data_IF_130820088109
#
_entry.id   IF_130820088109
#
_cell.length_a   1.000
_cell.length_b   1.000
_cell.length_c   1.000
_cell.angle_alpha   90.00
_cell.angle_beta   90.00
_cell.angle_gamma   90.00
#
_symmetry.space_group_name_H-M   'P 1'
#
loop_
_entity.id
_entity.type
_entity.pdbx_description
1 polymer ?
#
# COMPACT_ATOMS: atom_id res chain seq x y z
N UNK A 1 14.88 2.71 -10.50
CA UNK A 1 15.04 3.29 -9.53
C UNK A 1 13.80 4.60 -10.40
N UNK A 2 12.77 4.93 -9.82
CA UNK A 2 11.71 6.12 -9.90
C UNK A 2 11.81 7.23 -9.40
N UNK A 3 11.99 7.96 -9.49
CA UNK A 3 13.04 9.38 -8.86
C UNK A 3 11.80 10.15 -8.64
N UNK A 4 10.85 10.11 -9.38
CA UNK A 4 8.95 10.73 -9.19
C UNK A 4 8.30 10.02 -7.87
N UNK A 5 8.90 9.11 -7.10
CA UNK A 5 7.99 8.63 -6.45
C UNK A 5 8.58 9.06 -4.95
N UNK A 6 9.58 9.59 -4.90
CA UNK A 6 9.87 10.92 -3.70
C UNK A 6 8.99 11.67 -3.44
N UNK A 7 8.87 11.45 -2.47
CA UNK A 7 7.81 13.26 -1.07
C UNK A 7 8.77 13.82 -1.02
N UNK A 8 8.26 15.61 -0.89
CA UNK A 8 8.78 16.28 -0.09
C UNK A 8 9.78 15.81 1.77
N UNK A 9 8.70 14.81 2.07
CA UNK A 9 8.72 14.36 3.32
C UNK A 9 10.05 13.61 2.90
N UNK A 10 10.63 12.70 2.34
CA UNK A 10 11.40 11.82 1.87
C UNK A 10 12.68 12.43 1.32
N UNK A 11 12.60 13.31 0.97
CA UNK A 11 14.17 14.55 0.32
C UNK A 11 14.08 14.99 2.28
N UNK A 12 13.24 15.32 2.53
CA UNK A 12 13.88 15.77 3.96
C UNK A 12 14.35 14.90 4.73
N UNK A 13 14.20 13.86 5.00
CA UNK A 13 14.59 12.63 5.93
C UNK A 13 16.30 12.29 5.30
N UNK A 14 16.10 12.27 4.00
CA UNK A 14 17.57 11.91 3.30
C UNK A 14 18.27 12.78 3.57
N UNK A 15 17.80 14.42 4.01
CA UNK A 15 18.81 15.25 3.77
C UNK A 15 19.50 15.32 5.29
N UNK A 16 18.29 15.25 6.35
CA UNK A 16 18.69 15.07 7.51
C UNK A 16 19.84 13.73 7.89
N UNK A 17 19.77 12.67 7.25
CA UNK A 17 20.46 11.89 6.74
C UNK A 17 21.70 12.13 6.65
N UNK A 18 22.02 12.71 5.87
CA UNK A 18 22.98 13.11 5.63
C UNK A 18 23.62 14.30 6.03
N UNK A 19 22.92 15.05 6.71
CA UNK A 19 23.45 16.25 7.75
C UNK A 19 24.05 15.09 9.04
N UNK A 20 23.12 14.05 9.50
CA UNK A 20 23.26 13.03 10.55
C UNK A 20 24.75 12.78 10.38
N UNK A 21 25.37 12.14 9.18
CA UNK A 21 26.52 11.45 8.96
C UNK A 21 27.43 13.01 8.86
N UNK A 22 27.41 13.90 8.35
CA UNK A 22 28.27 15.09 8.70
C UNK A 22 28.44 15.13 9.72
N UNK A 23 27.76 15.28 10.72
CA UNK A 23 27.47 15.70 11.88
C UNK A 23 28.44 14.25 13.15
N UNK A 24 28.41 13.26 12.65
CA UNK A 24 29.09 12.36 13.20
C UNK A 24 30.62 12.50 13.38
N UNK A 25 31.91 13.08 12.32
CA UNK A 25 32.62 13.82 12.21
C UNK A 25 32.86 14.85 13.01
N UNK A 26 31.90 15.90 13.32
CA UNK A 26 32.17 17.01 14.16
C UNK A 26 32.66 16.85 15.59
N UNK A 27 32.75 17.51 16.22
CA UNK A 27 33.24 17.38 17.79
C UNK A 27 32.09 16.66 18.34
N UNK A 28 31.71 15.68 18.71
CA UNK A 28 31.17 15.09 20.06
C UNK A 28 30.71 15.98 21.12
N UNK A 29 32.13 15.63 21.39
CA UNK A 29 32.40 16.49 23.25
C UNK A 29 33.62 17.40 22.84
N UNK A 30 33.82 18.34 23.59
CA UNK A 30 35.26 19.04 23.44
C UNK A 30 35.45 19.49 24.55
N UNK A 31 36.57 20.06 25.17
CA UNK A 31 37.41 20.73 26.55
C UNK A 31 37.55 22.42 26.33
N UNK A 32 36.74 23.43 26.93
CA UNK A 32 37.40 24.36 27.14
C UNK A 32 38.79 24.62 27.82
N UNK A 33 39.74 24.90 27.14
CA UNK A 33 41.08 24.77 27.47
C UNK A 33 41.65 25.94 28.12
N UNK A 34 40.46 27.15 28.27
CA UNK A 34 40.61 28.77 28.72
C UNK A 34 42.64 29.17 28.23
N UNK A 35 42.53 29.90 29.57
CA UNK A 35 43.89 30.97 28.84
C UNK A 35 45.11 29.90 28.84
N UNK A 36 45.21 28.37 29.46
CA UNK A 36 46.62 27.99 29.74
C UNK A 36 46.79 26.81 28.57
N UNK A 37 45.70 26.58 27.36
CA UNK A 37 45.69 25.87 26.16
C UNK A 37 45.60 24.40 26.43
N UNK A 38 45.83 23.35 25.82
CA UNK A 38 45.37 21.92 26.09
C UNK A 38 46.01 21.10 26.42
N UNK A 39 47.96 21.69 26.58
CA UNK A 39 48.78 21.20 27.34
C UNK A 39 49.41 20.17 25.94
N UNK A 40 49.14 19.76 24.72
CA UNK A 40 49.09 19.23 23.15
C UNK A 40 47.78 17.64 23.82
N UNK A 41 47.34 17.74 24.65
CA UNK A 41 45.73 17.36 24.42
C UNK A 41 44.80 17.50 23.05
N UNK A 42 44.14 16.93 22.88
CA UNK A 42 43.18 17.40 22.13
C UNK A 42 42.01 17.49 22.61
N UNK A 43 41.59 18.86 21.59
CA UNK A 43 40.28 19.68 22.05
C UNK A 43 39.04 19.18 22.06
N UNK A 44 38.71 18.49 21.25
CA UNK A 44 37.88 17.78 20.99
C UNK A 44 38.28 16.13 20.44
N UNK A 45 36.61 15.25 20.59
CA UNK A 45 36.47 14.08 20.17
C UNK A 45 35.15 13.66 19.30
N UNK A 46 35.09 13.47 18.47
CA UNK A 46 33.92 12.96 17.48
C UNK A 46 33.47 11.89 17.84
N UNK A 47 32.09 11.83 17.03
CA UNK A 47 31.13 10.09 17.75
C UNK A 47 32.20 9.06 17.40
N UNK A 48 33.56 8.75 16.44
CA UNK A 48 34.32 7.96 15.81
C UNK A 48 35.18 7.21 16.64
N UNK A 49 35.37 8.20 18.14
CA UNK A 49 36.48 8.01 18.96
C UNK A 49 36.00 6.45 19.78
N UNK A 50 37.02 5.88 19.85
CA UNK A 50 36.16 4.47 20.81
C UNK A 50 35.53 4.25 21.77
N UNK A 51 36.01 5.51 22.96
CA UNK A 51 35.41 5.95 24.42
C UNK A 51 34.15 6.50 23.98
N UNK A 52 33.41 6.83 22.98
CA UNK A 52 32.01 7.14 23.02
C UNK A 52 31.16 5.66 22.64
N UNK A 53 31.87 4.44 22.57
CA UNK A 53 31.34 3.33 22.27
C UNK A 53 29.95 3.23 23.24
N UNK A 54 28.67 3.17 22.77
CA UNK A 54 28.15 2.68 21.86
C UNK A 54 27.37 3.81 20.81
N UNK A 55 27.64 4.89 20.90
CA UNK A 55 26.92 6.40 20.43
C UNK A 55 27.23 6.07 19.17
N UNK A 56 28.07 6.10 18.49
CA UNK A 56 28.69 5.94 16.68
C UNK A 56 26.87 4.83 16.27
N UNK A 57 27.50 3.89 16.47
CA UNK A 57 26.31 2.44 16.18
C UNK A 57 25.21 2.95 16.61
N UNK A 58 24.51 3.23 17.91
CA UNK A 58 22.98 3.56 18.38
C UNK A 58 22.59 4.63 17.92
N UNK A 59 23.17 5.82 17.34
CA UNK A 59 22.46 7.24 17.23
C UNK A 59 23.14 7.16 16.15
N UNK A 60 24.09 7.47 15.43
CA UNK A 60 24.20 7.68 14.16
C UNK A 60 23.78 6.73 13.14
N UNK A 61 24.39 5.28 13.56
CA UNK A 61 24.63 4.43 12.21
C UNK A 61 23.27 4.01 12.35
N UNK A 62 22.20 3.52 13.42
CA UNK A 62 20.88 3.51 12.91
C UNK A 62 19.93 4.55 12.64
N UNK A 63 20.13 5.38 13.17
CA UNK A 63 19.53 6.49 12.54
C UNK A 63 19.35 6.75 10.59
N UNK A 64 20.94 6.44 10.39
CA UNK A 64 20.92 6.43 8.84
C UNK A 64 20.49 5.40 8.33
N UNK A 65 21.03 3.81 9.02
CA UNK A 65 20.26 2.86 8.56
C UNK A 65 18.52 3.09 8.17
N UNK A 66 17.82 3.39 9.76
CA UNK A 66 16.34 3.57 9.38
C UNK A 66 16.18 4.51 8.38
N UNK A 67 17.12 5.86 8.08
CA UNK A 67 16.20 6.68 7.08
C UNK A 67 16.78 5.99 5.47
N UNK A 68 17.50 5.33 5.37
CA UNK A 68 18.23 4.13 3.97
C UNK A 68 16.73 3.07 3.94
N UNK A 69 16.05 2.67 5.29
CA UNK A 69 15.48 1.20 5.44
C UNK A 69 14.37 2.33 4.44
N UNK A 70 13.54 3.35 4.94
CA UNK A 70 12.62 4.66 4.21
C UNK A 70 12.32 4.28 3.44
N UNK A 71 14.02 4.85 2.60
CA UNK A 71 13.81 5.75 1.14
C UNK A 71 14.06 4.03 0.54
N UNK A 72 14.51 2.72 0.57
CA UNK A 72 14.65 1.95 0.00
C UNK A 72 12.84 1.28 -0.12
N UNK A 73 11.97 1.31 0.53
CA UNK A 73 10.67 1.09 0.60
C UNK A 73 10.10 1.90 -0.33
N UNK A 74 10.93 3.18 0.15
CA UNK A 74 9.61 4.16 -1.11
C UNK A 74 10.35 4.10 -2.53
N UNK A 75 11.27 3.76 -3.09
CA UNK A 75 12.55 3.39 -4.23
C UNK A 75 12.11 1.80 -4.71
N UNK A 76 11.46 1.50 -4.15
CA UNK A 76 11.09 -0.13 -4.51
C UNK A 76 9.99 -0.75 -4.09
N UNK A 77 9.00 0.46 -4.24
CA UNK A 77 7.50 0.28 -3.67
C UNK A 77 6.77 -0.74 -5.10
N UNK A 78 7.36 -0.64 -5.79
CA UNK A 78 6.66 -1.52 -6.76
C UNK A 78 7.11 -2.64 -7.02
N UNK A 79 8.39 -3.31 -6.33
CA UNK A 79 9.25 -4.58 -6.57
C UNK A 79 8.51 -5.52 -5.25
N UNK A 80 8.77 -4.46 -4.43
CA UNK A 80 8.81 -5.14 -2.53
C UNK A 80 6.82 -5.31 -2.50
N UNK A 81 6.22 -4.14 -3.23
CA UNK A 81 5.05 -3.94 -2.57
C UNK A 81 4.56 -3.54 -0.86
N UNK A 82 3.88 -4.45 -0.57
CA UNK A 82 3.73 -4.48 1.24
C UNK A 82 4.23 -5.68 1.71
N UNK A 83 5.54 -5.82 1.14
CA UNK A 83 6.28 -7.44 2.12
C UNK A 83 6.82 -7.31 2.99
N UNK A 84 6.77 -8.09 3.97
CA UNK A 84 6.91 -7.40 5.38
C UNK A 84 7.72 -8.58 6.16
N UNK A 85 8.93 -8.12 6.80
CA UNK A 85 10.73 -8.84 7.10
C UNK A 85 10.03 -8.83 8.81
N UNK A 86 9.86 -9.89 9.19
CA UNK A 86 9.70 -10.34 10.40
C UNK A 86 8.59 -9.52 10.92
N UNK A 87 7.53 -9.56 10.06
CA UNK A 87 6.24 -9.14 10.83
C UNK A 87 6.03 -7.60 10.68
N UNK A 88 7.35 -7.21 10.17
CA UNK A 88 7.26 -5.77 10.05
C UNK A 88 7.50 -5.17 8.33
N UNK A 89 6.76 -3.96 8.08
CA UNK A 89 7.64 -3.50 6.74
C UNK A 89 8.88 -2.67 6.60
N UNK A 90 9.41 -2.68 5.75
CA UNK A 90 10.57 -2.12 5.67
C UNK A 90 10.63 -0.56 6.24
N UNK A 91 9.64 0.07 5.78
CA UNK A 91 9.34 1.85 6.22
C UNK A 91 9.01 1.68 7.61
N UNK A 92 8.65 0.60 8.60
CA UNK A 92 8.45 0.45 9.85
C UNK A 92 9.19 0.51 10.99
N UNK A 93 10.24 -0.90 10.30
CA UNK A 93 11.31 -0.74 10.47
C UNK A 93 11.73 0.09 10.52
N UNK A 94 12.40 0.70 9.82
CA UNK A 94 12.93 2.51 9.74
C UNK A 94 12.61 3.64 10.60
N UNK A 95 11.29 3.33 10.81
CA UNK A 95 10.76 4.46 11.18
C UNK A 95 11.25 4.21 12.78
N UNK A 96 11.10 2.77 13.27
CA UNK A 96 11.28 2.55 14.45
C UNK A 96 13.30 2.65 14.81
N UNK A 97 13.87 2.43 13.85
CA UNK A 97 15.04 2.46 14.08
C UNK A 97 15.77 4.42 14.33
N UNK A 98 14.71 4.96 13.61
CA UNK A 98 15.04 6.10 14.16
C UNK A 98 14.43 6.87 15.51
N UNK A 99 13.48 6.63 15.67
CA UNK A 99 13.01 6.61 17.06
C UNK A 99 13.89 6.12 18.18
N UNK A 100 14.40 4.69 17.87
CA UNK A 100 15.56 4.22 18.83
C UNK A 100 16.41 5.40 19.02
N UNK A 101 17.54 5.47 17.30
CA UNK A 101 18.21 6.14 17.49
C UNK A 101 18.01 7.47 18.24
N UNK A 102 16.88 8.43 18.23
CA UNK A 102 16.41 9.41 19.04
C UNK A 102 16.36 9.24 20.80
N UNK A 103 16.28 8.48 20.77
CA UNK A 103 16.02 8.24 22.42
C UNK A 103 17.43 8.17 22.91
N UNK A 104 18.14 6.78 22.24
CA UNK A 104 19.61 6.78 22.54
C UNK A 104 20.43 8.17 22.41
N UNK A 105 20.37 9.12 21.64
CA UNK A 105 20.59 10.31 21.57
C UNK A 105 20.41 11.41 22.86
N UNK A 106 19.25 11.36 23.75
CA UNK A 106 18.84 11.82 24.88
C UNK A 106 19.80 11.33 25.65
N UNK A 107 19.78 10.28 26.05
CA UNK A 107 20.63 9.81 27.21
C UNK A 107 21.98 10.32 26.75
N UNK A 108 22.68 9.41 25.37
CA UNK A 108 24.07 9.43 24.88
C UNK A 108 24.54 11.19 25.35
N UNK A 109 23.36 12.80 25.48
CA UNK A 109 23.88 14.05 26.29
C UNK A 109 24.29 14.07 27.62
N UNK A 110 23.92 12.99 28.03
CA UNK A 110 23.77 12.95 29.61
C UNK A 110 25.65 12.34 30.10
N UNK A 111 25.54 11.31 29.39
CA UNK A 111 27.04 10.28 29.31
C UNK A 111 28.14 11.14 28.93
N UNK A 112 29.07 10.32 29.79
CA UNK A 112 30.56 11.05 29.30
C UNK A 112 30.72 12.38 29.80
N UNK A 113 30.53 13.34 30.64
CA UNK A 113 30.17 14.94 30.91
C UNK A 113 31.99 14.87 31.65
N UNK A 114 32.93 14.19 32.21
CA UNK A 114 34.23 14.15 32.69
C UNK A 114 35.33 13.22 32.44
N UNK A 115 36.21 13.22 31.91
CA UNK A 115 37.70 12.63 31.53
C UNK A 115 38.69 13.39 32.64
N UNK A 116 39.07 12.18 33.31
CA UNK A 116 39.92 12.08 34.50
C UNK A 116 40.22 13.87 35.16
N UNK A 117 38.35 14.19 36.02
CA UNK A 117 38.29 14.72 36.38
C UNK A 117 37.91 16.30 35.76
N UNK A 118 38.20 16.82 34.37
CA UNK A 118 38.02 17.56 33.03
C UNK A 118 36.22 17.35 32.87
N UNK A 119 36.19 18.64 32.92
CA UNK A 119 34.72 18.51 32.35
C UNK A 119 34.47 18.65 30.99
N UNK A 120 33.83 18.12 30.11
CA UNK A 120 33.35 18.46 28.88
C UNK A 120 32.10 18.62 28.41
N UNK A 121 31.92 19.70 27.43
CA UNK A 121 31.21 20.40 26.92
C UNK A 121 30.96 19.49 26.09
N UNK A 122 29.44 19.17 25.56
CA UNK A 122 28.63 19.23 24.20
C UNK A 122 29.22 19.41 23.13
N UNK A 123 29.72 19.05 22.29
CA UNK A 123 30.14 20.08 20.77
C UNK A 123 29.07 20.22 20.04
N UNK A 124 29.27 20.68 19.07
CA UNK A 124 28.69 21.09 18.29
C UNK A 124 27.87 19.72 17.10
N UNK A 125 29.08 18.45 17.06
CA UNK A 125 27.91 17.12 16.60
C UNK A 125 27.22 16.31 17.63
N UNK A 126 27.30 16.92 18.36
CA UNK A 126 26.05 16.19 19.59
C UNK A 126 24.51 17.15 18.92
N UNK A 127 24.52 18.09 19.15
CA UNK A 127 23.52 19.43 19.01
C UNK A 127 23.14 19.18 17.83
N UNK A 128 23.73 19.59 16.49
CA UNK A 128 23.34 18.96 14.92
C UNK A 128 22.74 17.85 14.89
N UNK A 129 23.34 16.88 15.57
CA UNK A 129 22.47 15.19 15.35
C UNK A 129 21.27 15.36 16.12
N UNK A 130 20.95 15.60 17.03
CA UNK A 130 19.56 15.86 18.10
C UNK A 130 18.87 16.37 16.83
N UNK A 131 19.08 17.36 16.26
CA UNK A 131 17.99 18.35 15.82
C UNK A 131 17.80 17.51 14.46
N UNK A 132 19.11 16.79 13.60
CA UNK A 132 18.12 15.85 12.36
C UNK A 132 17.63 14.59 13.18
N UNK A 133 17.90 13.87 13.65
CA UNK A 133 17.12 13.12 14.70
C UNK A 133 15.56 13.24 14.99
N UNK A 134 15.42 14.55 15.68
CA UNK A 134 13.94 15.17 16.05
C UNK A 134 13.41 15.85 14.09
N UNK A 135 14.10 16.33 13.65
CA UNK A 135 13.31 16.66 11.85
C UNK A 135 13.48 14.99 11.76
N UNK A 136 13.83 14.45 11.51
CA UNK A 136 14.16 12.87 10.65
C UNK A 136 12.32 11.98 11.86
N UNK A 137 12.36 12.20 12.86
CA UNK A 137 11.50 11.56 13.90
C UNK A 137 9.99 12.00 13.68
N UNK A 138 10.32 13.36 13.66
CA UNK A 138 9.07 13.94 13.25
C UNK A 138 8.59 13.68 11.99
N UNK A 139 9.12 14.09 10.88
CA UNK A 139 8.72 13.42 9.83
C UNK A 139 7.85 12.40 9.49
N UNK A 140 8.64 11.32 9.78
CA UNK A 140 8.51 9.71 10.10
C UNK A 140 6.72 9.51 10.83
N UNK A 141 6.44 10.33 12.29
CA UNK A 141 5.29 10.14 12.60
C UNK A 141 4.60 11.04 11.91
N UNK A 142 4.57 12.70 12.00
CA UNK A 142 3.77 13.22 11.23
C UNK A 142 3.50 13.20 9.89
N UNK A 143 4.28 12.42 9.15
CA UNK A 143 4.31 12.27 7.90
C UNK A 143 2.97 12.22 7.22
N UNK A 144 2.09 11.52 7.79
CA UNK A 144 0.89 10.97 7.21
C UNK A 144 -0.34 11.98 7.67
N UNK A 145 0.30 13.09 8.65
CA UNK A 145 -0.89 14.22 9.12
C UNK A 145 -0.51 15.27 8.24
N UNK A 146 0.42 15.69 7.96
CA UNK A 146 0.89 16.41 7.55
C UNK A 146 1.14 16.23 5.32
N UNK A 147 -0.48 16.97 5.01
CA UNK A 147 -0.37 16.64 3.23
C UNK A 147 0.55 17.45 2.84
N UNK A 148 1.18 18.67 3.30
CA UNK A 148 2.63 19.43 2.52
C UNK A 148 3.37 18.31 2.57
N UNK A 149 3.94 17.55 3.40
CA UNK A 149 5.17 16.64 3.34
C UNK A 149 4.95 15.35 2.55
N UNK A 150 3.15 14.94 2.27
CA UNK A 150 2.88 13.95 0.94
C UNK A 150 3.07 14.49 -0.48
N UNK A 151 3.63 16.27 -0.83
CA UNK A 151 3.69 16.61 -2.27
C UNK A 151 4.78 16.19 -2.87
N UNK A 152 4.99 15.93 -3.94
CA UNK A 152 5.92 15.12 -4.82
C UNK A 152 7.17 16.25 -4.86
N UNK A 153 8.33 15.85 -4.89
CA UNK A 153 9.39 16.51 -4.96
C UNK A 153 9.63 17.61 -6.18
N UNK A 154 8.94 16.94 -7.57
CA UNK A 154 8.79 17.00 -8.76
C UNK A 154 7.18 17.94 -9.26
N UNK A 155 7.13 18.78 -8.64
CA UNK A 155 5.75 19.69 -9.08
C UNK A 155 6.59 20.45 -10.36
N UNK A 156 6.46 20.13 -11.31
CA UNK A 156 6.42 21.04 -12.74
C UNK A 156 7.11 22.27 -12.28
N UNK A 157 8.12 23.15 -13.08
CA UNK A 157 8.90 24.17 -13.53
C UNK A 157 7.81 25.38 -13.41
N UNK A 158 8.00 26.53 -12.12
CA UNK A 158 6.83 27.64 -12.17
C UNK A 158 6.59 28.49 -13.64
N UNK A 159 5.31 28.01 -13.74
CA UNK A 159 4.73 29.23 -14.86
C UNK A 159 4.42 28.41 -16.19
N UNK A 160 4.45 27.49 -16.17
CA UNK A 160 3.86 26.85 -17.01
C UNK A 160 1.80 26.34 -16.70
N UNK A 161 1.00 26.55 -16.81
CA UNK A 161 -0.42 26.37 -17.39
C UNK A 161 -0.62 24.56 -16.59
N UNK A 162 -0.90 24.68 -15.63
CA UNK A 162 -1.48 23.62 -14.81
C UNK A 162 -1.89 23.06 -15.53
N UNK A 163 -1.05 21.27 -16.42
CA UNK A 163 -1.81 20.69 -16.58
C UNK A 163 -1.99 19.81 -15.50
N UNK A 164 -3.36 19.66 -15.29
CA UNK A 164 -3.77 18.60 -14.02
C UNK A 164 -3.05 17.59 -14.25
N UNK A 165 -2.42 16.77 -12.92
CA UNK A 165 -1.99 15.65 -13.07
C UNK A 165 -3.34 15.12 -12.15
N UNK A 166 -3.77 14.18 -13.46
CA UNK A 166 -4.99 13.32 -12.99
C UNK A 166 -4.49 12.51 -12.28
N UNK A 167 -5.39 12.43 -10.84
CA UNK A 167 -5.33 11.77 -10.27
C UNK A 167 -5.20 10.34 -10.61
N UNK A 168 -3.74 9.83 -10.05
CA UNK A 168 -4.46 7.71 -10.10
C UNK A 168 -5.52 7.34 -9.28
N UNK A 169 -6.44 7.16 -9.65
CA UNK A 169 -7.44 6.72 -8.99
C UNK A 169 -6.72 5.01 -8.56
N UNK A 170 -7.56 5.26 -6.75
CA UNK A 170 -7.52 3.83 -6.21
C UNK A 170 -7.61 2.63 -6.80
N UNK A 171 -7.17 1.52 -7.30
CA UNK A 171 -6.93 0.70 -7.68
C UNK A 171 -5.95 0.06 -8.56
N UNK A 172 -5.07 -0.01 -8.26
CA UNK A 172 -3.81 -1.06 -8.78
C UNK A 172 -3.62 -1.68 -7.81
N UNK A 173 -4.41 -3.32 -7.68
CA UNK A 173 -3.67 -4.58 -7.49
C UNK A 173 -3.53 -5.49 -9.06
N UNK A 174 -2.18 -5.60 -8.80
CA UNK A 174 -2.30 -6.45 -9.56
C UNK A 174 -3.33 -7.96 -9.31
N UNK A 175 -3.87 -8.06 -10.10
CA UNK A 175 -4.63 -9.46 -10.97
C UNK A 175 -3.82 -10.61 -11.48
N UNK A 176 -3.14 -11.34 -10.36
CA UNK A 176 -2.25 -12.13 -10.67
C UNK A 176 -3.70 -13.46 -11.21
N UNK A 177 -3.67 -13.91 -12.93
CA UNK A 177 -4.77 -14.72 -13.03
C UNK A 177 -4.77 -16.34 -12.44
N UNK A 178 -5.58 -16.34 -12.36
CA UNK A 178 -6.03 -17.91 -12.28
C UNK A 178 -7.20 -18.09 -13.51
N UNK A 179 -7.12 -19.20 -14.20
CA UNK A 179 -8.05 -19.85 -14.33
C UNK A 179 -9.39 -19.57 -15.87
N UNK A 180 -8.76 -19.32 -16.65
CA UNK A 180 -9.52 -19.47 -18.07
C UNK A 180 -10.67 -20.78 -17.89
N UNK A 181 -11.61 -20.95 -17.63
CA UNK A 181 -12.58 -21.82 -17.53
C UNK A 181 -13.46 -21.82 -18.94
N UNK A 182 -13.10 -22.59 -19.90
CA UNK A 182 -13.52 -22.84 -21.10
C UNK A 182 -15.12 -23.00 -20.96
N UNK A 183 -16.14 -22.65 -21.80
CA UNK A 183 -17.66 -23.02 -21.78
C UNK A 183 -17.40 -23.46 -23.38
N UNK A 184 -17.99 -24.83 -24.24
CA UNK A 184 -17.95 -24.81 -25.66
C UNK A 184 -19.78 -24.18 -25.98
N UNK A 185 -19.54 -23.72 -27.12
CA UNK A 185 -20.30 -24.17 -27.99
C UNK A 185 -21.54 -22.35 -27.95
N UNK A 186 -21.30 -21.72 -28.68
CA UNK A 186 -22.45 -20.87 -29.16
C UNK A 186 -22.55 -20.69 -30.59
N UNK A 187 -23.70 -20.42 -31.82
CA UNK A 187 -23.28 -19.85 -32.80
C UNK A 187 -23.04 -18.91 -33.36
N UNK A 188 -21.78 -18.62 -34.00
CA UNK A 188 -21.76 -17.36 -34.92
C UNK A 188 -22.56 -16.87 -36.27
N UNK A 189 -23.76 -16.05 -36.12
CA UNK A 189 -24.45 -15.51 -37.04
C UNK A 189 -23.33 -14.74 -37.78
N UNK A 190 -23.45 -14.79 -39.40
CA UNK A 190 -22.61 -14.79 -40.54
C UNK A 190 -23.30 -13.59 -41.10
N UNK A 191 -22.84 -12.52 -41.24
CA UNK A 191 -22.84 -10.92 -42.03
C UNK A 191 -22.45 -11.07 -43.40
N UNK A 192 -22.99 -11.05 -44.63
CA UNK A 192 -23.07 -10.97 -46.04
C UNK A 192 -22.43 -9.99 -46.65
N UNK A 193 -20.95 -10.26 -47.25
CA UNK A 193 -20.21 -9.45 -48.06
C UNK A 193 -18.45 -9.57 -47.74
N UNK A 194 -17.94 -10.49 -48.29
CA UNK A 194 -16.55 -10.31 -49.23
C UNK A 194 -16.20 -11.47 -49.12
N UNK A 195 -15.39 -11.35 -50.87
CA UNK A 195 -15.06 -12.62 -51.82
C UNK A 195 -13.61 -13.46 -51.30
N UNK A 196 -13.63 -14.19 -51.00
CA UNK A 196 -12.55 -15.69 -50.90
C UNK A 196 -11.44 -15.45 -51.95
N UNK A 197 -10.33 -15.85 -51.94
CA UNK A 197 -9.46 -16.54 -52.83
C UNK A 197 -8.84 -17.93 -52.05
N UNK A 198 -8.41 -18.77 -53.13
CA UNK A 198 -8.64 -20.03 -52.60
C UNK A 198 -7.06 -21.29 -52.24
N UNK A 199 -6.84 -22.03 -51.24
CA UNK A 199 -6.03 -22.49 -50.94
C UNK A 199 -5.89 -23.70 -50.25
N UNK A 200 -5.87 -24.75 -51.06
CA UNK A 200 -6.10 -26.38 -50.76
C UNK A 200 -6.11 -27.19 -49.53
N UNK A 201 -6.78 -28.13 -49.60
CA UNK A 201 -7.16 -29.30 -48.57
C UNK A 201 -5.77 -30.39 -48.74
N UNK A 202 -5.43 -31.11 -47.50
CA UNK A 202 -5.13 -32.52 -47.18
C UNK A 202 -4.80 -32.82 -45.78
N UNK A 203 -5.21 -34.01 -45.35
CA UNK A 203 -6.22 -34.68 -44.29
C UNK A 203 -6.46 -34.89 -42.57
N UNK A 204 -6.99 -35.13 -42.28
CA UNK A 204 -6.85 -35.53 -40.78
C UNK A 204 -7.22 -37.52 -41.09
N UNK A 205 -6.74 -38.28 -40.15
CA UNK A 205 -7.20 -39.65 -39.22
C UNK A 205 -7.51 -39.71 -38.36
N UNK A 206 -8.55 -40.91 -37.94
CA UNK A 206 -8.99 -41.85 -37.44
C UNK A 206 -9.43 -41.41 -35.83
N UNK A 207 -10.75 -41.59 -35.29
CA UNK A 207 -11.02 -42.89 -34.94
C UNK A 207 -11.45 -43.71 -33.28
N UNK A 208 -12.37 -44.57 -33.36
CA UNK A 208 -12.57 -45.08 -32.26
C UNK A 208 -13.35 -44.59 -30.69
N UNK A 209 -14.05 -45.11 -30.47
CA UNK A 209 -15.28 -46.21 -30.47
C UNK A 209 -15.90 -47.01 -29.49
N UNK A 210 -16.96 -46.84 -28.78
CA UNK A 210 -18.05 -47.48 -28.06
C UNK A 210 -17.44 -47.94 -26.74
N UNK A 211 -18.95 -48.44 -26.16
CA UNK A 211 -20.02 -47.75 -25.54
C UNK A 211 -20.67 -48.06 -24.06
N UNK A 212 -21.86 -47.27 -23.92
CA UNK A 212 -22.98 -47.47 -23.29
C UNK A 212 -23.78 -49.06 -23.07
N UNK A 213 -24.54 -48.79 -21.65
CA UNK A 213 -25.83 -49.45 -21.04
C UNK A 213 -26.12 -48.94 -19.85
N UNK A 214 -27.01 -48.17 -19.55
CA UNK A 214 -28.92 -48.40 -19.07
C UNK A 214 -28.73 -49.79 -17.80
N UNK A 215 -29.88 -49.25 -17.01
CA UNK A 215 -31.11 -48.45 -16.99
C UNK A 215 -31.98 -49.06 -15.63
N UNK A 216 -32.68 -48.34 -14.73
CA UNK A 216 -33.91 -48.77 -14.39
C UNK A 216 -33.83 -48.92 -12.97
N UNK A 217 -34.90 -48.36 -11.91
CA UNK A 217 -35.33 -48.90 -10.71
C UNK A 217 -36.37 -49.87 -10.62
N UNK A 218 -36.99 -50.25 -9.64
CA UNK A 218 -37.53 -49.15 -8.19
C UNK A 218 -37.01 -50.26 -6.90
N UNK A 219 -37.81 -49.75 -5.43
CA UNK A 219 -37.43 -50.11 -4.55
C UNK A 219 -38.76 -51.21 -3.98
N UNK A 220 -38.94 -51.54 -2.72
CA UNK A 220 -38.98 -51.26 -1.25
C UNK A 220 -38.39 -52.39 -0.36
N UNK A 221 -37.99 -51.68 1.31
CA UNK A 221 -37.99 -52.16 2.07
C UNK A 221 -37.21 -53.02 3.33
N UNK A 222 -37.03 -52.42 4.55
CA UNK A 222 -36.61 -52.90 5.32
C UNK A 222 -35.40 -53.53 6.38
N UNK A 223 -35.18 -52.33 6.98
CA UNK A 223 -34.53 -52.39 8.41
C UNK A 223 -33.30 -52.45 8.96
N UNK A 224 -32.78 -52.10 9.90
CA UNK A 224 -31.56 -51.95 11.23
C UNK A 224 -30.15 -51.34 10.47
N UNK A 225 -29.76 -50.29 11.06
CA UNK A 225 -29.45 -49.60 12.43
C UNK A 225 -28.09 -49.51 12.36
N UNK A 226 -27.28 -48.50 12.63
CA UNK A 226 -26.42 -47.68 13.34
C UNK A 226 -25.98 -46.67 12.95
N UNK A 227 -25.94 -45.55 13.55
CA UNK A 227 -25.71 -44.74 14.09
C UNK A 227 -24.24 -43.78 14.04
N UNK A 228 -24.31 -42.58 13.94
CA UNK A 228 -23.80 -41.60 13.97
C UNK A 228 -24.12 -39.92 14.56
N UNK A 229 -23.73 -39.24 15.13
CA UNK A 229 -24.46 -37.55 15.44
C UNK A 229 -24.32 -36.47 14.88
N UNK A 230 -25.42 -35.59 14.56
CA UNK A 230 -25.31 -34.68 13.76
C UNK A 230 -24.63 -33.29 14.98
N UNK A 231 -23.67 -32.57 14.23
CA UNK A 231 -23.17 -31.01 14.77
C UNK A 231 -23.98 -30.10 13.94
N UNK A 232 -24.59 -29.72 14.53
CA UNK A 232 -25.50 -28.25 14.00
C UNK A 232 -24.43 -26.97 13.85
N UNK A 233 -24.27 -26.05 12.46
CA UNK A 233 -24.41 -24.84 11.86
C UNK A 233 -22.72 -24.22 12.76
N UNK A 234 -22.33 -23.40 11.46
CA UNK A 234 -22.04 -22.05 11.41
C UNK A 234 -22.59 -22.21 9.72
N UNK A 235 -23.07 -21.18 9.78
CA UNK A 235 -23.35 -19.72 8.66
C UNK A 235 -22.23 -19.14 8.46
N UNK A 236 -21.61 -18.69 7.54
CA UNK A 236 -20.97 -17.25 7.42
C UNK A 236 -22.17 -16.36 7.11
N UNK A 237 -22.04 -15.36 8.53
CA UNK A 237 -23.78 -14.44 8.93
C UNK A 237 -23.87 -13.52 7.31
N UNK A 238 -24.95 -13.88 7.03
CA UNK A 238 -26.10 -12.78 6.63
C UNK A 238 -26.26 -11.79 7.35
N UNK A 239 -25.32 -10.63 7.88
CA UNK A 239 -25.75 -9.59 8.33
C UNK A 239 -26.71 -8.67 7.92
N UNK A 240 -27.85 -8.50 8.46
CA UNK A 240 -29.03 -7.60 8.74
C UNK A 240 -28.83 -6.39 7.85
N UNK A 241 -29.82 -6.25 7.37
CA UNK A 241 -30.55 -4.57 6.92
C UNK A 241 -29.99 -3.73 8.12
N UNK A 242 -28.94 -2.77 7.81
CA UNK A 242 -28.52 -1.78 8.80
C UNK A 242 -29.56 -0.13 7.80
N UNK A 243 -30.56 0.11 9.01
CA UNK A 243 -31.23 1.13 8.56
C UNK A 243 -30.07 2.27 7.71
N UNK A 244 -30.66 2.93 7.01
CA UNK A 244 -29.89 3.93 6.13
C UNK A 244 -29.15 4.73 6.92
N UNK A 245 -27.87 4.90 7.01
CA UNK A 245 -27.29 5.55 7.76
C UNK A 245 -26.95 7.05 7.07
N UNK A 246 -28.07 7.52 7.05
CA UNK A 246 -28.19 9.26 6.95
C UNK A 246 -27.37 9.85 8.26
N UNK A 247 -26.07 10.42 7.72
CA UNK A 247 -25.36 10.70 8.53
C UNK A 247 -23.56 11.01 8.80
N UNK A 248 -23.29 10.00 8.17
CA UNK A 248 -21.59 9.49 7.94
C UNK A 248 -21.22 9.91 6.61
N UNK A 249 -19.68 9.77 5.98
CA UNK A 249 -19.23 10.44 4.73
C UNK A 249 -19.32 8.42 4.34
N UNK A 250 -19.75 9.03 3.28
CA UNK A 250 -19.84 7.73 2.22
C UNK A 250 -18.67 7.10 2.40
N UNK A 251 -18.76 5.58 2.72
CA UNK A 251 -17.50 4.49 2.76
C UNK A 251 -17.63 3.74 1.32
N UNK A 252 -16.65 3.80 0.02
CA UNK A 252 -17.11 2.58 -0.65
C UNK A 252 -17.35 1.21 -0.34
N UNK A 253 -17.71 0.37 -0.57
CA UNK A 253 -17.99 -1.22 -0.68
C UNK A 253 -18.47 -1.73 -1.99
N UNK A 254 -18.02 -2.95 -1.99
CA UNK A 254 -18.43 -4.70 -3.15
C UNK A 254 -19.74 -4.67 -2.97
N UNK A 255 -20.20 -4.53 -3.92
CA UNK A 255 -21.91 -5.42 -4.12
C UNK A 255 -22.38 -6.06 -5.54
N UNK A 256 -22.93 -6.89 -5.53
CA UNK A 256 -24.02 -7.68 -6.14
C UNK A 256 -25.08 -7.68 -6.89
N UNK A 257 -25.48 -7.53 -7.87
CA UNK A 257 -27.07 -7.33 -8.23
C UNK A 257 -27.85 -8.19 -8.05
N UNK A 258 -29.06 -8.89 -8.02
CA UNK A 258 -30.02 -10.20 -7.83
C UNK A 258 -30.23 -10.26 -9.69
N UNK A 259 -30.51 -9.21 -9.98
CA UNK A 259 -30.69 -9.01 -11.51
C UNK A 259 -30.39 -8.32 -12.67
N UNK A 260 -30.79 -8.18 -13.92
CA UNK A 260 -29.67 -7.23 -14.35
C UNK A 260 -30.52 -5.95 -14.41
N UNK A 261 -29.40 -5.05 -14.20
CA UNK A 261 -29.39 -3.91 -13.98
C UNK A 261 -29.13 -2.34 -14.70
N UNK A 262 -29.98 -1.42 -15.12
CA UNK A 262 -29.66 -0.25 -15.88
C UNK A 262 -29.01 0.61 -14.91
N UNK A 263 -27.29 0.87 -15.62
CA UNK A 263 -27.18 2.09 -14.94
C UNK A 263 -27.64 3.23 -15.87
N UNK A 264 -27.91 4.21 -15.20
CA UNK A 264 -28.42 5.50 -15.62
C UNK A 264 -27.50 5.93 -15.72
N UNK A 265 -26.88 7.51 -16.66
CA UNK A 265 -25.71 8.44 -16.42
C UNK A 265 -25.80 9.39 -15.46
N UNK A 266 -24.75 9.67 -14.99
CA UNK A 266 -24.67 10.10 -13.24
C UNK A 266 -24.76 11.86 -13.60
N UNK A 267 -24.51 12.23 -14.75
CA UNK A 267 -24.40 13.75 -14.91
C UNK A 267 -25.81 14.30 -15.22
N UNK A 268 -26.55 13.19 -16.57
CA UNK A 268 -27.40 13.59 -17.22
C UNK A 268 -28.78 11.89 -17.16
N UNK A 269 -29.47 12.07 -15.76
CA UNK A 269 -30.64 11.50 -16.43
C UNK A 269 -31.55 11.47 -17.33
N UNK A 270 -31.42 12.12 -18.28
CA UNK A 270 -32.26 12.17 -19.55
C UNK A 270 -31.45 10.95 -20.90
N UNK A 271 -30.41 11.28 -20.50
CA UNK A 271 -29.50 10.29 -21.22
C UNK A 271 -29.40 9.10 -21.64
N UNK A 272 -29.15 8.41 -22.75
CA UNK A 272 -29.06 6.97 -22.63
C UNK A 272 -28.26 6.05 -21.60
N UNK A 273 -28.67 4.47 -21.06
CA UNK A 273 -27.80 4.28 -19.91
C UNK A 273 -26.74 3.69 -19.98
N UNK A 274 -25.36 4.14 -19.30
CA UNK A 274 -24.09 4.07 -19.38
C UNK A 274 -23.41 3.07 -19.33
N UNK A 275 -24.44 1.45 -19.06
CA UNK A 275 -24.42 0.17 -19.06
C UNK A 275 -24.87 -0.93 -18.36
N UNK A 276 -24.88 -1.84 -17.85
CA UNK A 276 -25.85 -2.79 -17.48
C UNK A 276 -24.69 -3.61 -16.29
N UNK A 277 -25.79 -3.85 -14.92
CA UNK A 277 -25.07 -4.81 -13.87
C UNK A 277 -25.81 -5.86 -14.37
N UNK A 278 -24.99 -6.94 -14.14
CA UNK A 278 -25.46 -8.27 -14.55
C UNK A 278 -25.43 -9.16 -12.98
N UNK A 279 -25.77 -9.93 -13.03
CA UNK A 279 -25.64 -11.00 -11.91
C UNK A 279 -24.45 -12.09 -11.48
N UNK A 280 -24.09 -12.13 -10.77
CA UNK A 280 -22.90 -12.96 -10.19
C UNK A 280 -21.73 -12.25 -11.14
N UNK A 281 -21.89 -10.72 -11.11
CA UNK A 281 -20.46 -9.59 -11.17
C UNK A 281 -20.46 -8.72 -10.12
N UNK A 282 -19.10 -8.71 -9.07
CA UNK A 282 -19.36 -7.53 -8.15
C UNK A 282 -18.18 -6.44 -8.38
N UNK A 283 -19.50 -5.35 -8.29
CA UNK A 283 -18.96 -3.85 -8.68
C UNK A 283 -18.77 -3.29 -7.37
N UNK A 284 -18.35 -2.12 -7.70
CA UNK A 284 -17.92 -1.32 -6.86
C UNK A 284 -18.52 -0.01 -6.58
N UNK A 285 -19.21 -0.02 -5.72
CA UNK A 285 -20.08 1.41 -5.44
C UNK A 285 -18.92 2.36 -4.85
N UNK A 286 -19.08 3.58 -5.54
CA UNK A 286 -18.22 4.50 -5.18
C UNK A 286 -18.48 5.67 -4.20
N UNK A 287 -19.86 6.06 -4.70
CA UNK A 287 -20.50 7.60 -3.68
C UNK A 287 -22.34 6.82 -3.72
N UNK A 288 -22.90 7.54 -3.25
CA UNK A 288 -24.00 7.42 -2.76
C UNK A 288 -24.59 9.13 -3.50
N UNK A 289 -25.72 9.06 -4.27
CA UNK A 289 -26.31 10.15 -4.51
C UNK A 289 -28.10 9.49 -4.13
N UNK A 290 -28.60 10.50 -3.18
CA UNK A 290 -29.72 10.24 -2.50
C UNK A 290 -29.79 8.66 -1.93
N UNK A 291 -30.99 8.00 -2.90
CA UNK A 291 -31.14 6.60 -2.83
C UNK A 291 -30.30 5.79 -3.61
N UNK A 292 -29.46 5.97 -5.14
CA UNK A 292 -29.13 5.76 -5.62
C UNK A 292 -27.55 5.07 -5.54
N UNK A 293 -26.92 4.29 -6.05
CA UNK A 293 -25.33 4.55 -5.69
C UNK A 293 -25.01 4.45 -7.02
N UNK A 294 -23.44 4.94 -6.95
CA UNK A 294 -22.73 5.36 -8.49
C UNK A 294 -21.68 3.95 -8.17
N UNK A 295 -22.15 3.33 -9.16
CA UNK A 295 -21.08 1.87 -9.94
C UNK A 295 -20.21 2.38 -10.75
N UNK A 296 -18.77 1.56 -10.31
CA UNK A 296 -17.92 1.44 -10.91
C UNK A 296 -18.16 0.03 -12.18
N UNK A 297 -17.85 0.31 -13.43
CA UNK A 297 -18.09 -0.72 -14.28
C UNK A 297 -16.93 -0.90 -14.42
N UNK A 298 -16.59 -2.11 -14.88
CA UNK A 298 -15.06 -3.19 -15.25
C UNK A 298 -14.37 -2.05 -16.50
N UNK A 299 -14.61 -1.38 -17.09
CA UNK A 299 -13.94 -0.39 -18.22
C UNK A 299 -13.97 1.08 -17.56
N UNK A 300 -14.22 1.39 -16.37
CA UNK A 300 -13.60 2.53 -15.31
C UNK A 300 -14.72 3.58 -15.67
N UNK A 301 -15.54 3.14 -16.60
CA UNK A 301 -17.17 3.69 -16.32
C UNK A 301 -17.63 3.98 -14.87
N UNK A 302 -18.76 5.25 -14.66
CA UNK A 302 -19.68 5.30 -13.65
C UNK A 302 -20.55 5.48 -14.26
N UNK A 303 -21.74 4.85 -13.50
CA UNK A 303 -23.01 4.71 -13.77
C UNK A 303 -23.95 5.17 -12.11
N UNK A 304 -24.69 5.86 -12.31
CA UNK A 304 -25.91 5.39 -11.38
C UNK A 304 -26.92 4.72 -11.26
N UNK A 305 -26.86 3.66 -10.58
CA UNK A 305 -27.64 2.69 -10.09
C UNK A 305 -29.06 3.52 -8.95
N UNK A 306 -30.11 3.21 -9.54
CA UNK A 306 -31.11 3.93 -8.68
C UNK A 306 -31.91 3.02 -8.00
N UNK A 307 -31.98 1.63 -8.15
CA UNK A 307 -32.69 0.58 -7.91
C UNK A 307 -31.12 -0.33 -7.10
N UNK A 308 -31.65 -0.14 -5.89
CA UNK A 308 -30.66 -0.34 -4.99
C UNK A 308 -31.32 -2.29 -4.08
N UNK A 309 -32.19 -2.32 -4.34
CA UNK A 309 -32.98 -3.23 -3.70
C UNK A 309 -32.36 -4.89 -3.38
N UNK A 310 -32.13 -5.30 -2.89
CA UNK A 310 -31.68 -6.45 -3.14
C UNK A 310 -30.25 -6.81 -3.38
N UNK A 311 -29.58 -5.95 -3.39
CA UNK A 311 -28.02 -6.28 -3.63
C UNK A 311 -27.69 -6.59 -2.56
N UNK A 312 -26.44 -7.51 -2.89
CA UNK A 312 -25.42 -7.94 -1.50
C UNK A 312 -24.28 -7.23 -1.32
N UNK A 313 -24.10 -7.08 -0.41
CA UNK A 313 -22.98 -6.18 -0.13
C UNK A 313 -21.90 -6.94 0.66
N UNK A 314 -20.50 -6.26 0.18
CA UNK A 314 -18.81 -7.67 0.89
C UNK A 314 -18.00 -6.47 0.93
#
# INVERSE_FOLDING_TARGET
MNLRALTRGDAAVAGAAVLLLISSFLPYRSVDCGALGCRGLDNSANAWESDFFPVLQSVFLLGIIGAVLILLARLQKATLGNKEFIGLRLDQWGSAAIVIALWDMLWSLGGYTKVSGIELNIGAGAWIALVCLLVMGGIVIAGRALPALQAPLTSGTPGAPAVGQQYPGYGGQQQGAPGAYGYPGAPQQSFPGQQQPPVQAQPAPGGYGFPQAAQSAPAPSAAAAAVAPLPTAVQPAVQEQVPAQSGGPFSPFWFAVPAVRQLANKDNPAAPPVGELVPGTWYLAVDQRGAGLVAQLPDGTHGLLNDTNGIQRG
#
